data_IF_645254039058
#
_entry.id   IF_645254039058
#
_cell.length_a   1.000
_cell.length_b   1.000
_cell.length_c   1.000
_cell.angle_alpha   90.00
_cell.angle_beta   90.00
_cell.angle_gamma   90.00
#
_symmetry.space_group_name_H-M   'P 1'
#
loop_
_entity.id
_entity.type
_entity.pdbx_description
1 polymer ?
#
# COMPACT_ATOMS: atom_id res chain seq x y z
N UNK A 1 23.74 -54.81 -22.59
CA UNK A 1 23.67 -54.09 -21.10
C UNK A 1 22.89 -52.61 -21.22
N UNK A 2 23.44 -51.75 -22.52
CA UNK A 2 23.36 -50.21 -22.47
C UNK A 2 21.47 -50.38 -23.13
N UNK A 3 20.59 -51.10 -24.13
CA UNK A 3 19.57 -51.61 -24.11
C UNK A 3 18.72 -51.89 -23.39
N UNK A 4 19.58 -52.55 -21.88
CA UNK A 4 18.33 -53.34 -21.03
C UNK A 4 18.05 -52.43 -20.05
N UNK A 5 19.23 -51.21 -20.30
CA UNK A 5 19.07 -49.98 -18.98
C UNK A 5 18.44 -48.87 -19.84
N UNK A 6 18.12 -48.78 -21.10
CA UNK A 6 17.50 -48.20 -21.36
C UNK A 6 16.14 -48.36 -21.03
N UNK A 7 15.72 -49.74 -21.50
CA UNK A 7 14.30 -50.21 -21.47
C UNK A 7 13.60 -49.87 -19.72
N UNK A 8 14.61 -50.22 -18.88
CA UNK A 8 14.46 -49.82 -17.49
C UNK A 8 13.75 -48.71 -16.81
N UNK A 9 14.49 -47.71 -17.55
CA UNK A 9 14.42 -46.17 -17.30
C UNK A 9 13.46 -45.31 -17.83
N UNK A 10 13.02 -46.32 -19.39
CA UNK A 10 11.13 -45.71 -20.11
C UNK A 10 10.10 -46.59 -19.16
N UNK A 11 10.41 -47.90 -18.41
CA UNK A 11 9.68 -48.77 -17.90
C UNK A 11 9.34 -47.62 -16.64
N UNK A 12 10.48 -47.17 -15.85
CA UNK A 12 10.29 -46.34 -14.50
C UNK A 12 9.27 -45.20 -14.86
N UNK A 13 9.87 -44.56 -15.91
CA UNK A 13 9.07 -43.00 -16.45
C UNK A 13 7.79 -43.35 -16.55
N UNK A 14 7.28 -44.51 -16.65
CA UNK A 14 5.79 -44.27 -17.15
C UNK A 14 4.90 -45.16 -16.07
N UNK A 15 5.80 -45.47 -14.78
CA UNK A 15 5.32 -46.11 -13.85
C UNK A 15 4.95 -44.54 -13.42
N UNK A 16 6.19 -43.68 -13.17
CA UNK A 16 6.54 -42.96 -12.23
C UNK A 16 5.02 -41.43 -12.76
N UNK A 17 5.14 -41.36 -14.38
CA UNK A 17 3.82 -41.01 -14.61
C UNK A 17 2.42 -41.34 -14.06
N UNK A 18 2.40 -42.59 -14.72
CA UNK A 18 0.76 -43.12 -14.45
C UNK A 18 0.43 -43.31 -12.80
N UNK A 19 1.32 -43.12 -11.94
CA UNK A 19 1.13 -42.72 -10.80
C UNK A 19 0.65 -41.84 -10.17
N UNK A 20 1.41 -40.87 -10.97
CA UNK A 20 0.93 -38.95 -10.75
C UNK A 20 -0.17 -39.03 -11.29
N UNK A 21 -0.40 -39.54 -12.69
CA UNK A 21 -2.03 -38.92 -13.07
C UNK A 21 -3.12 -40.41 -12.58
N UNK A 22 -2.64 -41.10 -11.56
CA UNK A 22 -4.00 -41.77 -10.58
C UNK A 22 -3.96 -40.92 -9.22
N UNK A 23 -2.81 -40.32 -8.60
CA UNK A 23 -2.94 -39.26 -7.39
C UNK A 23 -3.36 -38.04 -7.69
N UNK A 24 -3.84 -37.94 -9.05
CA UNK A 24 -4.44 -36.74 -9.57
C UNK A 24 -5.71 -36.89 -9.21
N UNK A 25 -6.32 -38.12 -9.33
CA UNK A 25 -7.59 -38.82 -9.48
C UNK A 25 -8.41 -38.26 -8.29
N UNK A 26 -7.46 -38.17 -7.00
CA UNK A 26 -7.65 -38.18 -5.51
C UNK A 26 -7.83 -36.60 -5.54
N UNK A 27 -7.41 -35.65 -6.36
CA UNK A 27 -8.00 -34.28 -6.18
C UNK A 27 -9.28 -34.45 -6.09
N UNK A 28 -9.80 -34.19 -4.81
CA UNK A 28 -11.20 -34.06 -4.28
C UNK A 28 -11.98 -32.65 -5.43
N UNK A 29 -12.70 -33.81 -6.22
CA UNK A 29 -13.09 -32.40 -7.26
C UNK A 29 -14.31 -32.40 -6.37
N UNK A 30 -14.37 -30.68 -5.95
CA UNK A 30 -15.23 -29.94 -4.99
C UNK A 30 -16.52 -30.12 -6.03
N UNK A 31 -17.66 -31.05 -5.33
CA UNK A 31 -18.59 -31.18 -5.72
C UNK A 31 -19.15 -29.62 -5.53
N UNK A 32 -19.29 -29.66 -6.32
CA UNK A 32 -20.15 -28.27 -7.09
C UNK A 32 -21.46 -28.85 -6.86
N UNK A 33 -22.19 -29.02 -5.81
CA UNK A 33 -23.50 -29.33 -5.60
C UNK A 33 -24.23 -27.77 -5.87
N UNK A 34 -24.76 -28.11 -7.17
CA UNK A 34 -25.91 -26.82 -7.44
C UNK A 34 -27.04 -26.08 -6.41
N UNK A 35 -26.29 -26.59 -4.94
CA UNK A 35 -27.49 -26.30 -3.96
C UNK A 35 -26.44 -24.98 -3.07
N UNK A 36 -25.30 -24.37 -3.88
CA UNK A 36 -24.60 -23.26 -3.75
C UNK A 36 -24.16 -22.00 -4.75
N UNK A 37 -25.62 -22.25 -5.09
CA UNK A 37 -25.47 -21.72 -6.97
C UNK A 37 -25.96 -20.03 -6.12
N UNK A 38 -24.96 -19.22 -5.86
CA UNK A 38 -25.63 -17.72 -5.14
C UNK A 38 -26.60 -17.50 -6.20
N UNK A 39 -28.22 -17.12 -5.33
CA UNK A 39 -28.90 -16.36 -6.31
C UNK A 39 -28.43 -15.60 -7.05
N UNK A 40 -28.91 -15.25 -8.32
CA UNK A 40 -28.12 -14.20 -9.62
C UNK A 40 -28.62 -12.93 -8.74
N UNK A 41 -27.66 -12.40 -8.70
CA UNK A 41 -27.53 -11.25 -8.35
C UNK A 41 -28.53 -10.28 -8.88
N UNK A 42 -29.68 -9.50 -8.09
CA UNK A 42 -30.12 -8.77 -9.00
C UNK A 42 -29.62 -8.29 -9.88
N UNK A 43 -30.05 -7.75 -11.36
CA UNK A 43 -29.57 -6.80 -12.77
C UNK A 43 -28.89 -5.46 -11.98
N UNK A 44 -29.32 -4.92 -10.62
CA UNK A 44 -29.15 -3.64 -10.04
C UNK A 44 -27.61 -3.56 -9.74
N UNK A 45 -26.94 -4.83 -9.19
CA UNK A 45 -25.42 -4.02 -8.85
C UNK A 45 -24.59 -3.32 -9.13
N UNK A 46 -24.72 -3.18 -11.18
CA UNK A 46 -23.77 -2.62 -11.80
C UNK A 46 -24.55 -1.15 -11.58
N UNK A 47 -23.94 -0.15 -12.34
CA UNK A 47 -24.71 0.99 -13.08
C UNK A 47 -24.96 0.24 -14.24
N UNK A 48 -26.26 0.43 -15.22
CA UNK A 48 -27.08 -0.08 -15.82
C UNK A 48 -26.42 -0.09 -17.42
N UNK A 49 -24.83 1.12 -17.96
CA UNK A 49 -24.42 0.93 -18.71
C UNK A 49 -22.50 0.33 -18.71
N UNK A 50 -22.22 -0.41 -18.01
CA UNK A 50 -21.75 -1.05 -17.60
C UNK A 50 -20.03 -0.19 -18.44
N UNK A 51 -19.54 0.74 -18.31
CA UNK A 51 -18.76 1.53 -18.76
C UNK A 51 -17.61 1.78 -17.92
N UNK A 52 -17.84 1.28 -16.78
CA UNK A 52 -16.68 1.10 -16.06
C UNK A 52 -16.95 0.08 -14.66
N UNK A 53 -15.75 -0.49 -14.25
CA UNK A 53 -16.07 -1.40 -13.02
C UNK A 53 -16.53 -0.69 -11.77
N UNK A 54 -16.58 -0.89 -10.65
CA UNK A 54 -16.78 -0.52 -9.53
C UNK A 54 -16.81 -1.26 -8.38
N UNK A 55 -15.89 -0.97 -7.59
CA UNK A 55 -15.71 -1.57 -6.19
C UNK A 55 -16.74 -1.40 -5.03
N UNK A 56 -17.48 -0.05 -5.30
CA UNK A 56 -18.15 0.82 -4.21
C UNK A 56 -19.71 -0.08 -4.15
N UNK A 57 -19.80 -1.06 -5.49
CA UNK A 57 -21.13 -1.60 -5.62
C UNK A 57 -20.95 -2.75 -4.25
N UNK A 58 -22.12 -2.83 -3.16
CA UNK A 58 -22.25 -3.48 -2.29
C UNK A 58 -21.75 -5.02 -2.17
N UNK A 59 -22.16 -5.65 -3.10
CA UNK A 59 -22.16 -6.71 -3.92
C UNK A 59 -20.56 -7.01 -4.28
N UNK A 60 -20.39 -6.65 -4.73
CA UNK A 60 -18.49 -6.46 -4.86
C UNK A 60 -17.88 -6.20 -3.38
N UNK A 61 -18.10 -5.68 -2.79
CA UNK A 61 -17.63 -5.33 -1.47
C UNK A 61 -17.85 -6.97 -0.72
N UNK A 62 -18.76 -7.42 -1.20
CA UNK A 62 -18.95 -9.30 -0.05
C UNK A 62 -17.67 -9.74 0.15
N UNK A 63 -17.13 -10.03 -1.54
CA UNK A 63 -15.91 -10.67 -2.08
C UNK A 63 -14.58 -10.39 -1.47
N UNK A 64 -13.90 -11.24 -1.23
CA UNK A 64 -12.40 -10.96 -0.91
C UNK A 64 -12.32 -10.46 -2.24
N UNK A 65 -10.69 -9.53 -2.11
CA UNK A 65 -10.02 -8.92 -3.29
C UNK A 65 -8.98 -10.04 -4.04
N UNK A 66 -9.03 -11.05 -3.62
CA UNK A 66 -8.39 -12.59 -4.21
C UNK A 66 -9.32 -13.10 -4.89
N UNK A 67 -10.54 -12.66 -4.74
CA UNK A 67 -11.39 -14.00 -5.61
C UNK A 67 -11.57 -13.10 -7.25
N UNK A 68 -11.04 -12.20 -7.17
CA UNK A 68 -10.65 -11.60 -8.35
C UNK A 68 -9.16 -11.14 -8.62
N UNK A 69 -8.79 -11.24 -7.99
CA UNK A 69 -7.33 -10.21 -8.09
C UNK A 69 -6.17 -11.28 -7.73
N UNK A 70 -5.94 -12.58 -8.02
CA UNK A 70 -4.74 -12.86 -7.93
C UNK A 70 -3.55 -12.37 -7.75
N UNK A 71 -2.73 -12.60 -6.84
CA UNK A 71 -1.47 -12.36 -7.62
C UNK A 71 -0.60 -13.72 -7.32
N UNK A 72 0.05 -13.89 -8.67
CA UNK A 72 1.25 -14.98 -9.01
C UNK A 72 2.57 -14.42 -9.27
N UNK A 73 3.19 -15.12 -8.54
CA UNK A 73 4.76 -15.15 -8.17
C UNK A 73 4.90 -13.46 -7.29
N UNK A 74 6.23 -13.38 -8.10
CA UNK A 74 6.88 -11.86 -6.91
C UNK A 74 6.43 -10.86 -7.93
N UNK A 75 5.27 -11.05 -8.94
CA UNK A 75 4.57 -9.87 -9.97
C UNK A 75 4.30 -8.72 -8.75
N UNK A 76 4.03 -7.65 -8.86
CA UNK A 76 3.59 -6.34 -8.53
C UNK A 76 2.91 -5.67 -8.87
N UNK A 77 2.73 -6.14 -10.80
CA UNK A 77 1.95 -5.49 -11.60
C UNK A 77 0.57 -6.04 -11.42
N UNK A 78 -0.07 -5.30 -11.23
CA UNK A 78 -1.84 -5.62 -11.05
C UNK A 78 -2.40 -5.34 -12.41
N UNK A 79 -2.76 -6.49 -13.43
CA UNK A 79 -3.42 -6.77 -14.38
C UNK A 79 -5.01 -6.88 -14.23
N UNK A 80 -5.75 -6.70 -15.47
CA UNK A 80 -7.30 -7.45 -15.44
C UNK A 80 -7.22 -8.92 -14.92
N UNK A 81 -8.09 -9.31 -13.98
CA UNK A 81 -8.47 -9.99 -13.38
C UNK A 81 -8.88 -10.86 -14.47
N UNK A 82 -8.41 -10.91 -15.53
CA UNK A 82 -9.57 -12.25 -16.81
C UNK A 82 -11.10 -12.37 -16.72
N UNK A 83 -11.41 -12.87 -17.74
CA UNK A 83 -12.72 -13.30 -18.00
C UNK A 83 -13.30 -14.02 -16.40
N UNK A 84 -12.67 -14.84 -16.01
CA UNK A 84 -13.00 -15.84 -15.33
C UNK A 84 -13.44 -15.28 -13.81
N UNK A 85 -13.17 -14.63 -13.35
CA UNK A 85 -13.07 -13.48 -12.37
C UNK A 85 -14.55 -13.09 -12.33
N UNK A 86 -15.28 -12.55 -13.53
CA UNK A 86 -16.63 -12.03 -14.05
C UNK A 86 -17.74 -13.10 -14.51
N UNK A 87 -17.18 -14.28 -14.73
CA UNK A 87 -18.08 -15.20 -15.41
C UNK A 87 -18.98 -15.83 -14.79
N UNK A 88 -18.14 -16.04 -13.23
CA UNK A 88 -19.38 -16.90 -12.53
C UNK A 88 -20.57 -16.55 -11.80
N UNK A 89 -20.35 -14.80 -11.80
CA UNK A 89 -21.78 -14.16 -11.47
C UNK A 89 -22.19 -13.68 -12.31
N UNK A 90 -21.73 -13.23 -13.66
CA UNK A 90 -22.41 -12.35 -14.93
C UNK A 90 -22.77 -12.96 -15.93
N UNK A 91 -22.83 -14.46 -15.77
CA UNK A 91 -22.98 -15.32 -16.60
C UNK A 91 -23.85 -14.80 -17.78
N UNK A 92 -24.76 -14.30 -17.66
CA UNK A 92 -25.74 -13.15 -18.42
C UNK A 92 -25.31 -12.39 -19.27
N UNK A 93 -24.76 -11.60 -18.63
CA UNK A 93 -24.24 -10.32 -19.31
C UNK A 93 -23.37 -10.72 -19.98
N UNK A 94 -22.46 -11.73 -19.78
CA UNK A 94 -20.98 -12.39 -20.50
C UNK A 94 -21.73 -12.89 -22.49
N UNK A 95 -22.86 -13.32 -21.80
CA UNK A 95 -23.70 -14.15 -23.55
C UNK A 95 -24.83 -13.40 -23.76
N UNK A 96 -24.67 -12.33 -23.25
CA UNK A 96 -25.85 -11.07 -23.97
C UNK A 96 -25.28 -10.69 -25.61
N UNK A 97 -26.19 -10.54 -26.01
CA UNK A 97 -25.90 -10.00 -27.70
C UNK A 97 -24.99 -8.85 -27.61
N UNK A 98 -25.24 -7.64 -26.91
CA UNK A 98 -25.05 -6.45 -27.10
C UNK A 98 -23.72 -6.45 -26.10
N UNK A 99 -23.16 -7.63 -25.70
CA UNK A 99 -22.05 -7.82 -24.99
C UNK A 99 -21.16 -6.39 -24.30
N UNK A 100 -22.26 -5.48 -23.49
CA UNK A 100 -22.16 -4.08 -22.95
C UNK A 100 -21.04 -4.29 -21.68
N UNK A 101 -20.99 -5.89 -21.20
CA UNK A 101 -20.25 -5.87 -20.50
C UNK A 101 -18.84 -6.14 -21.13
N UNK A 102 -18.42 -6.49 -21.90
CA UNK A 102 -17.34 -6.37 -22.57
C UNK A 102 -16.25 -5.06 -22.47
N UNK A 103 -17.22 -4.07 -22.81
CA UNK A 103 -16.80 -2.61 -22.69
C UNK A 103 -16.36 -2.34 -21.56
N UNK A 104 -16.70 -2.85 -20.13
CA UNK A 104 -15.93 -2.43 -18.99
C UNK A 104 -14.05 -2.68 -19.63
N UNK A 105 -13.68 -3.64 -20.59
CA UNK A 105 -12.46 -3.83 -20.18
C UNK A 105 -11.78 -3.90 -21.60
N UNK A 106 -12.85 -3.89 -22.69
CA UNK A 106 -12.14 -3.72 -24.20
C UNK A 106 -12.52 -2.05 -24.53
N UNK A 107 -11.44 -1.81 -25.33
CA UNK A 107 -11.79 -0.34 -26.42
C UNK A 107 -12.50 -0.97 -27.46
N UNK A 108 -11.93 -1.65 -28.09
CA UNK A 108 -12.76 -2.36 -29.57
C UNK A 108 -13.07 -3.76 -30.01
N UNK A 109 -13.95 -4.48 -29.70
CA UNK A 109 -14.31 -5.55 -29.67
C UNK A 109 -14.40 -6.28 -31.00
N UNK A 110 -14.44 -5.73 -32.21
CA UNK A 110 -14.07 -6.03 -33.49
C UNK A 110 -12.76 -6.52 -33.86
N UNK A 111 -12.05 -5.64 -33.43
CA UNK A 111 -10.39 -6.00 -33.44
C UNK A 111 -10.12 -7.63 -33.49
N UNK A 112 -8.81 -7.73 -34.32
CA UNK A 112 -8.46 -9.36 -33.79
C UNK A 112 -6.76 -9.41 -33.73
N UNK A 113 -6.53 -9.58 -32.29
CA UNK A 113 -7.03 -9.67 -31.04
C UNK A 113 -8.25 -8.96 -30.62
N UNK A 114 -9.22 -8.48 -29.72
CA UNK A 114 -9.70 -7.60 -29.16
C UNK A 114 -8.86 -6.71 -28.64
N UNK A 115 -8.65 -5.23 -28.55
CA UNK A 115 -8.15 -4.25 -28.04
C UNK A 115 -8.13 -4.05 -26.30
N UNK A 116 -7.60 -4.23 -25.74
CA UNK A 116 -8.27 -3.62 -24.14
C UNK A 116 -7.80 -2.38 -23.85
N UNK A 117 -8.25 -2.10 -22.98
CA UNK A 117 -7.70 -0.39 -22.61
C UNK A 117 -7.23 -1.05 -21.65
N UNK A 118 -5.88 0.48 -21.45
CA UNK A 118 -4.77 0.24 -20.18
C UNK A 118 -5.53 0.25 -18.79
N UNK A 119 -4.87 -0.64 -18.06
CA UNK A 119 -5.45 -0.49 -17.06
C UNK A 119 -4.72 0.38 -16.15
N UNK A 120 -5.68 0.73 -15.15
CA UNK A 120 -5.74 2.24 -14.72
C UNK A 120 -4.44 2.23 -13.91
N UNK A 121 -3.32 3.38 -13.87
CA UNK A 121 -2.27 3.51 -13.09
C UNK A 121 -2.80 3.52 -11.37
N UNK A 122 -3.84 4.51 -11.10
CA UNK A 122 -4.36 4.51 -9.91
C UNK A 122 -5.78 4.00 -10.06
N UNK A 123 -5.78 3.99 -8.52
CA UNK A 123 -7.09 3.82 -8.26
C UNK A 123 -7.77 4.63 -8.48
N UNK A 124 -8.93 4.73 -9.21
CA UNK A 124 -10.16 5.29 -9.33
C UNK A 124 -10.77 5.99 -8.30
N UNK A 125 -11.62 4.36 -7.32
CA UNK A 125 -11.97 4.70 -6.18
C UNK A 125 -11.15 5.16 -4.94
N UNK A 126 -11.76 5.82 -3.85
CA UNK A 126 -10.99 6.35 -2.05
C UNK A 126 -10.65 4.79 -2.10
N UNK A 127 -9.03 4.03 -2.06
CA UNK A 127 -8.75 3.05 -1.50
C UNK A 127 -7.54 2.81 -0.73
N UNK A 128 -8.00 3.38 0.51
CA UNK A 128 -6.77 4.33 1.66
C UNK A 128 -6.71 2.88 2.02
N UNK A 129 -4.84 3.23 2.50
CA UNK A 129 -4.25 2.10 3.57
C UNK A 129 -4.76 1.98 5.15
N UNK A 130 -4.77 1.10 5.41
CA UNK A 130 -4.65 0.73 7.00
C UNK A 130 -3.08 0.21 7.03
N UNK A 131 -2.91 1.10 7.65
CA UNK A 131 -0.98 1.09 8.38
C UNK A 131 -1.12 1.81 9.65
N UNK A 132 -0.39 0.75 10.59
CA UNK A 132 -0.40 1.18 11.97
C UNK A 132 1.05 1.36 12.42
N UNK A 133 1.39 2.07 12.79
CA UNK A 133 2.78 2.04 13.04
C UNK A 133 3.28 1.72 14.49
N UNK A 134 2.31 1.73 15.47
CA UNK A 134 2.51 1.29 16.53
C UNK A 134 2.23 -0.47 16.82
N UNK A 135 2.06 -1.25 15.79
CA UNK A 135 2.00 -2.31 15.42
C UNK A 135 4.00 -2.48 14.98
N UNK A 136 3.86 -1.78 13.91
CA UNK A 136 5.19 -2.34 13.17
C UNK A 136 6.52 -1.74 13.83
N UNK A 137 6.58 -1.16 14.99
CA UNK A 137 7.62 -0.66 15.38
C UNK A 137 7.79 -1.56 16.91
N UNK A 138 6.88 -2.60 17.02
CA UNK A 138 7.49 -3.76 18.22
C UNK A 138 7.43 -5.31 17.86
N UNK A 139 8.32 -6.08 18.41
CA UNK A 139 8.58 -7.11 18.33
C UNK A 139 8.82 -7.54 17.50
N UNK A 140 8.28 -9.22 16.50
CA UNK A 140 8.59 -9.54 15.08
C UNK A 140 8.20 -8.52 14.10
N UNK A 141 7.32 -7.99 14.54
CA UNK A 141 6.96 -7.09 13.40
C UNK A 141 7.68 -5.65 13.14
N UNK A 142 8.50 -4.96 13.49
CA UNK A 142 9.50 -4.63 14.10
C UNK A 142 10.82 -4.30 12.79
N UNK A 143 10.97 -3.67 11.88
CA UNK A 143 11.71 -3.65 10.79
C UNK A 143 13.47 -4.01 11.36
N UNK A 144 14.13 -4.54 11.03
CA UNK A 144 15.85 -4.51 11.53
C UNK A 144 16.65 -3.17 11.38
N UNK A 145 15.93 -2.59 10.37
CA UNK A 145 17.02 -1.03 10.61
C UNK A 145 15.49 0.33 10.94
N UNK A 146 14.54 -0.38 11.67
CA UNK A 146 13.79 0.41 11.94
C UNK A 146 13.09 1.51 11.28
N UNK A 147 12.73 2.75 11.73
CA UNK A 147 11.89 4.08 10.89
C UNK A 147 12.70 3.87 9.50
N UNK A 148 14.02 3.86 9.13
CA UNK A 148 14.81 3.73 7.88
C UNK A 148 14.16 2.80 6.91
N UNK A 149 13.62 1.90 7.18
CA UNK A 149 13.39 0.07 6.59
C UNK A 149 12.19 0.83 5.76
N UNK A 150 11.60 1.90 5.81
CA UNK A 150 10.31 2.52 4.75
C UNK A 150 10.51 3.81 4.84
N UNK A 151 10.83 4.74 5.54
CA UNK A 151 11.00 6.19 5.09
C UNK A 151 12.35 6.04 4.45
N UNK A 152 12.27 7.03 3.38
CA UNK A 152 13.09 7.71 2.79
C UNK A 152 13.83 8.78 3.70
N UNK A 153 15.03 8.89 4.10
CA UNK A 153 15.91 9.93 4.71
C UNK A 153 15.39 11.23 3.59
N UNK A 154 16.43 11.01 2.45
CA UNK A 154 15.76 12.14 1.75
C UNK A 154 14.61 12.78 0.98
N UNK A 155 14.06 13.86 2.42
CA UNK A 155 13.02 14.82 1.80
C UNK A 155 12.43 15.36 2.84
N UNK A 156 11.46 16.37 3.16
CA UNK A 156 10.56 17.08 3.84
C UNK A 156 9.41 16.51 4.31
N UNK A 157 8.88 15.27 3.40
CA UNK A 157 7.79 14.46 3.95
C UNK A 157 7.66 12.90 4.39
N UNK A 158 9.16 12.26 4.15
CA UNK A 158 9.58 11.39 3.96
C UNK A 158 8.37 10.20 4.05
N UNK A 159 7.90 10.15 2.91
CA UNK A 159 6.43 9.39 2.71
C UNK A 159 7.23 8.08 1.78
N UNK A 160 6.09 7.02 2.24
CA UNK A 160 6.22 5.80 1.46
C UNK A 160 5.56 6.16 -0.11
N UNK A 161 6.12 5.81 -1.21
CA UNK A 161 5.39 5.91 -2.84
C UNK A 161 4.25 6.04 -2.83
N UNK A 162 3.58 6.63 -3.19
CA UNK A 162 2.13 6.52 -3.52
C UNK A 162 1.75 5.98 -4.78
N UNK A 163 1.41 5.08 -5.32
CA UNK A 163 1.42 4.16 -6.20
C UNK A 163 1.42 2.52 -6.07
N UNK A 164 1.07 2.11 -7.29
CA UNK A 164 1.26 0.21 -7.06
C UNK A 164 2.57 -0.39 -6.64
N UNK A 165 3.71 0.67 -6.80
CA UNK A 165 4.77 0.18 -6.40
C UNK A 165 5.44 0.48 -5.06
N UNK A 166 4.66 1.28 -4.33
CA UNK A 166 4.39 0.68 -2.48
C UNK A 166 4.31 0.03 -2.10
N UNK A 167 3.87 -1.44 -2.15
CA UNK A 167 3.78 -2.47 -2.63
C UNK A 167 5.11 -3.22 -2.30
N UNK A 168 6.22 -2.93 -2.70
CA UNK A 168 7.50 -3.35 -2.46
C UNK A 168 8.16 -2.83 -1.56
N UNK A 169 7.72 -2.23 -0.47
CA UNK A 169 7.93 -1.71 1.07
C UNK A 169 7.15 -2.87 2.04
N UNK A 170 6.21 -3.36 1.98
CA UNK A 170 5.17 -4.04 2.36
C UNK A 170 5.58 -5.30 1.81
N UNK A 171 5.85 -5.45 1.04
CA UNK A 171 5.98 -7.62 0.86
C UNK A 171 7.57 -7.91 0.77
N UNK A 172 8.25 -6.80 0.83
CA UNK A 172 9.54 -6.86 1.52
C UNK A 172 9.83 -7.98 2.65
N UNK A 173 9.03 -7.51 3.75
CA UNK A 173 8.94 -8.39 5.13
C UNK A 173 7.13 -9.33 4.53
N UNK A 174 6.46 -9.07 4.11
CA UNK A 174 5.12 -9.59 3.97
C UNK A 174 4.93 -10.37 2.94
N UNK A 175 5.72 -11.92 2.61
CA UNK A 175 6.02 -12.63 1.74
C UNK A 175 5.20 -13.45 1.44
N UNK A 176 4.68 -14.60 0.95
CA UNK A 176 3.94 -15.69 0.93
C UNK A 176 3.72 -16.57 1.74
N UNK A 177 4.85 -16.35 2.90
CA UNK A 177 5.06 -17.05 4.02
C UNK A 177 3.75 -16.59 4.97
N UNK A 178 3.72 -15.15 5.00
CA UNK A 178 2.99 -13.91 5.63
C UNK A 178 1.46 -14.63 5.88
N UNK A 179 0.98 -15.35 5.01
CA UNK A 179 -0.34 -15.26 5.10
C UNK A 179 -0.98 -14.51 4.51
N UNK A 180 -0.66 -13.56 4.14
CA UNK A 180 -1.32 -11.96 3.91
C UNK A 180 -2.30 -12.50 2.72
N UNK A 181 -3.38 -13.05 2.98
CA UNK A 181 -4.53 -13.73 2.12
C UNK A 181 -5.29 -12.69 0.87
N UNK A 182 -5.45 -10.98 1.34
CA UNK A 182 -6.00 -10.32 0.65
C UNK A 182 -5.96 -8.92 1.26
N UNK A 183 -5.91 -8.30 -0.29
CA UNK A 183 -5.35 -6.95 -0.11
C UNK A 183 -6.13 -6.02 1.13
N UNK A 184 -7.67 -6.00 1.68
CA UNK A 184 -8.22 -6.13 2.66
C UNK A 184 -7.87 -5.81 4.02
N UNK A 185 -6.34 -6.77 3.77
CA UNK A 185 -5.86 -6.86 5.34
C UNK A 185 -5.32 -5.66 5.30
N UNK A 186 -4.55 -4.76 4.31
CA UNK A 186 -3.88 -3.84 4.17
C UNK A 186 -4.42 -2.39 3.90
N UNK A 187 -5.84 -2.85 3.54
CA UNK A 187 -6.80 -1.53 2.50
C UNK A 187 -8.17 -1.41 3.18
N UNK A 188 -8.70 -0.38 3.17
CA UNK A 188 -10.57 -0.42 3.23
C UNK A 188 -10.69 0.67 2.08
N UNK A 189 -11.86 0.41 1.25
CA UNK A 189 -12.68 0.92 0.24
C UNK A 189 -12.56 2.15 1.04
N UNK A 190 -12.48 3.44 0.98
CA UNK A 190 -12.69 4.44 1.78
C UNK A 190 -12.22 5.94 1.37
N UNK A 191 -12.59 6.99 1.54
CA UNK A 191 -12.39 7.91 1.68
C UNK A 191 -10.24 8.41 1.52
N UNK A 192 -10.19 9.32 0.76
CA UNK A 192 -8.54 9.39 0.63
C UNK A 192 -8.59 10.79 2.21
N UNK A 193 -7.59 10.22 3.35
CA UNK A 193 -7.63 11.11 4.39
C UNK A 193 -6.14 11.92 4.14
N UNK A 194 -6.45 13.35 4.12
CA UNK A 194 -5.40 13.65 3.62
C UNK A 194 -4.36 14.49 5.08
N UNK A 195 -2.86 13.96 5.26
CA UNK A 195 -2.12 14.63 6.11
C UNK A 195 -2.47 16.26 6.34
N UNK A 196 -2.99 16.92 7.69
CA UNK A 196 -2.68 18.36 8.03
C UNK A 196 -1.59 19.15 7.23
N UNK A 197 -2.26 20.10 6.70
CA UNK A 197 -1.24 21.28 6.27
C UNK A 197 -0.30 21.95 7.34
N UNK A 198 0.16 21.66 8.50
CA UNK A 198 0.72 22.10 9.37
C UNK A 198 2.43 21.82 9.40
N UNK A 199 2.26 20.98 8.77
CA UNK A 199 3.64 20.34 8.42
C UNK A 199 4.63 21.46 7.58
N UNK A 200 3.96 22.08 6.61
CA UNK A 200 5.09 23.26 5.89
C UNK A 200 5.83 24.12 6.17
N UNK A 201 5.25 24.69 7.66
CA UNK A 201 5.79 25.94 7.80
C UNK A 201 7.33 25.68 8.78
N UNK A 202 7.29 24.15 9.16
CA UNK A 202 8.38 23.65 9.60
C UNK A 202 9.73 23.56 9.19
N UNK A 203 9.02 23.24 7.53
CA UNK A 203 10.41 23.02 6.72
C UNK A 203 11.26 23.88 6.50
N UNK A 204 11.41 25.07 6.42
CA UNK A 204 12.06 26.30 6.50
C UNK A 204 13.24 26.63 7.48
N UNK A 205 13.05 25.89 8.60
CA UNK A 205 14.34 25.91 9.34
C UNK A 205 14.78 24.88 9.82
N UNK A 206 13.81 23.18 9.72
CA UNK A 206 14.66 22.22 10.45
C UNK A 206 15.03 21.40 9.20
N UNK A 207 16.13 20.35 9.02
CA UNK A 207 16.51 19.21 8.37
C UNK A 207 16.78 18.11 9.07
N UNK A 208 16.33 16.48 8.54
CA UNK A 208 16.45 15.60 9.29
C UNK A 208 18.08 15.25 8.87
N UNK A 209 18.98 16.06 8.30
CA UNK A 209 20.20 15.64 7.45
C UNK A 209 21.00 16.20 8.91
N UNK A 210 20.66 17.62 9.08
CA UNK A 210 21.42 17.64 10.40
C UNK A 210 21.15 17.02 11.69
N UNK A 211 20.36 16.44 12.03
CA UNK A 211 20.06 15.90 12.83
C UNK A 211 19.64 14.47 12.68
N UNK A 212 21.00 13.85 11.43
CA UNK A 212 21.40 12.41 11.70
C UNK A 212 21.61 11.36 12.59
N UNK A 213 22.91 12.52 13.56
CA UNK A 213 23.05 11.70 14.60
C UNK A 213 21.96 11.33 15.99
N UNK A 214 20.96 11.38 15.59
CA UNK A 214 19.64 11.19 16.87
C UNK A 214 18.63 10.37 15.93
N UNK A 215 18.15 9.26 16.93
CA UNK A 215 17.22 8.69 17.03
C UNK A 215 15.40 9.12 16.80
N UNK A 216 15.09 8.25 15.52
CA UNK A 216 14.03 9.23 15.14
C UNK A 216 13.13 8.62 16.51
N UNK A 217 13.18 8.21 17.48
CA UNK A 217 12.41 7.67 18.77
C UNK A 217 12.96 9.07 19.88
N UNK A 218 13.68 9.76 19.40
CA UNK A 218 14.43 10.76 20.44
C UNK A 218 13.45 12.09 20.20
N UNK A 219 12.58 12.10 18.92
CA UNK A 219 11.74 13.33 18.31
C UNK A 219 10.25 12.82 18.35
N UNK A 220 10.20 11.19 17.60
CA UNK A 220 9.05 11.16 17.20
C UNK A 220 8.39 9.72 18.56
N UNK A 221 7.02 10.22 18.65
CA UNK A 221 6.33 9.17 19.64
C UNK A 221 5.34 8.51 18.65
N UNK A 222 6.00 7.25 18.64
CA UNK A 222 4.86 5.97 18.04
C UNK A 222 3.49 6.11 19.37
N UNK A 223 2.35 6.10 18.60
CA UNK A 223 0.74 6.32 19.31
C UNK A 223 -0.26 5.35 18.39
N UNK A 224 -1.00 4.65 19.37
CA UNK A 224 -2.05 4.00 18.40
C UNK A 224 -3.32 5.31 17.77
N UNK A 225 -3.88 5.20 17.12
CA UNK A 225 -4.42 5.94 16.54
C UNK A 225 -5.03 6.09 14.86
N UNK A 226 -5.82 6.73 14.54
CA UNK A 226 -5.85 6.76 13.19
C UNK A 226 -4.95 7.27 12.48
N UNK A 227 -4.87 7.39 10.93
CA UNK A 227 -4.04 7.86 9.81
C UNK A 227 -3.69 9.43 10.25
N UNK A 228 -2.52 9.63 10.03
CA UNK A 228 -1.65 11.17 10.66
C UNK A 228 -2.15 11.79 11.78
N UNK A 229 -2.08 10.16 12.81
CA UNK A 229 -2.02 11.22 14.62
C UNK A 229 -1.23 9.70 14.95
N UNK A 230 -0.81 8.31 14.14
CA UNK A 230 -0.09 7.83 14.79
C UNK A 230 1.64 7.71 15.10
N UNK A 231 2.10 9.18 14.59
CA UNK A 231 3.20 9.82 14.96
C UNK A 231 3.53 10.52 15.16
N UNK A 232 3.96 10.95 16.68
CA UNK A 232 3.95 12.65 16.89
C UNK A 232 4.61 13.67 16.00
N UNK A 233 4.08 14.84 15.46
CA UNK A 233 4.57 16.08 15.49
C UNK A 233 5.38 16.66 16.24
N UNK A 234 6.85 17.38 15.81
CA UNK A 234 7.66 18.28 16.42
C UNK A 234 7.26 19.66 16.14
N UNK A 235 6.93 20.23 17.66
CA UNK A 235 6.40 21.36 17.60
C UNK A 235 7.54 22.42 17.23
N UNK A 236 7.33 23.07 16.31
CA UNK A 236 8.17 24.66 15.95
C UNK A 236 8.40 25.51 16.72
N UNK A 237 8.53 25.53 18.04
CA UNK A 237 8.22 26.41 19.09
C UNK A 237 9.35 25.90 20.39
N UNK A 238 10.17 26.82 20.53
CA UNK A 238 11.23 26.83 21.74
C UNK A 238 10.77 27.08 22.75
N UNK A 239 9.59 28.47 22.74
CA UNK A 239 9.06 29.18 23.80
C UNK A 239 7.44 28.69 24.51
N UNK A 240 7.64 29.19 25.74
CA UNK A 240 6.46 28.74 26.50
C UNK A 240 5.59 27.45 25.62
N UNK A 241 5.95 26.47 25.34
CA UNK A 241 5.97 25.26 25.30
C UNK A 241 6.29 24.30 26.29
N UNK A 242 5.42 23.10 27.12
CA UNK A 242 5.81 22.32 27.99
C UNK A 242 7.30 21.58 27.33
N UNK A 243 7.75 20.91 28.21
CA UNK A 243 9.01 19.94 27.58
C UNK A 243 8.49 18.37 26.89
N UNK A 244 8.02 18.92 25.68
CA UNK A 244 7.87 17.39 25.25
C UNK A 244 8.06 17.79 23.93
N UNK A 245 8.60 16.87 22.97
CA UNK A 245 8.68 16.96 21.03
C UNK A 245 8.57 18.37 20.63
N UNK A 246 9.64 19.45 20.95
CA UNK A 246 10.27 19.97 20.49
C UNK A 246 11.62 20.65 20.63
N UNK A 247 12.11 21.93 20.17
CA UNK A 247 13.26 21.72 19.88
C UNK A 247 14.04 22.33 20.80
N UNK A 248 13.16 22.73 22.35
CA UNK A 248 14.18 22.58 23.85
C UNK A 248 14.77 21.59 23.95
N UNK A 249 13.96 20.21 23.97
CA UNK A 249 14.64 19.43 24.60
C UNK A 249 16.18 18.94 24.56
N UNK A 250 16.55 19.73 23.40
CA UNK A 250 18.07 19.37 22.76
C UNK A 250 18.91 21.07 22.48
N UNK A 251 18.10 22.02 21.95
CA UNK A 251 18.64 23.37 22.34
C UNK A 251 18.59 24.00 23.41
N UNK A 252 18.41 23.89 24.45
CA UNK A 252 18.67 24.64 26.06
C UNK A 252 19.95 24.76 26.56
N UNK A 253 20.82 25.13 25.36
CA UNK A 253 21.67 25.64 26.07
C UNK A 253 22.55 24.33 26.55
N UNK A 254 22.53 23.54 26.96
CA UNK A 254 23.25 22.22 27.65
C UNK A 254 23.75 21.21 26.67
N UNK A 255 22.71 20.57 25.92
CA UNK A 255 23.08 19.65 25.12
C UNK A 255 23.59 20.08 23.37
N UNK A 256 22.97 20.65 22.43
CA UNK A 256 22.69 21.03 21.54
C UNK A 256 23.10 22.70 21.84
N UNK A 257 23.99 23.30 21.11
CA UNK A 257 24.46 24.89 20.86
C UNK A 257 25.39 25.40 22.68
N UNK A 258 25.88 24.65 22.90
CA UNK A 258 26.73 24.63 24.23
C UNK A 258 27.09 25.94 24.74
N UNK A 259 27.29 26.83 25.77
CA UNK A 259 28.18 27.62 25.69
C UNK A 259 27.43 28.77 25.73
N UNK A 260 26.04 28.76 24.62
CA UNK A 260 25.71 30.01 24.27
C UNK A 260 24.58 30.57 25.41
N UNK A 261 24.53 31.90 25.69
CA UNK A 261 23.84 32.71 26.98
C UNK A 261 22.37 32.69 25.59
N UNK A 262 21.58 31.83 26.69
CA UNK A 262 20.07 31.97 26.18
C UNK A 262 19.75 33.48 25.15
N UNK A 263 20.16 34.27 26.00
CA UNK A 263 20.17 36.30 25.99
C UNK A 263 21.20 36.18 24.90
N UNK A 264 22.02 35.60 23.65
CA UNK A 264 22.69 36.20 22.98
C UNK A 264 22.05 36.19 21.60
N UNK A 265 21.10 37.26 21.18
CA UNK A 265 20.39 37.03 19.73
C UNK A 265 21.56 36.41 18.65
N UNK A 266 22.56 36.09 18.71
CA UNK A 266 23.35 35.07 17.49
C UNK A 266 22.85 33.67 17.58
N UNK A 267 22.46 33.27 18.41
CA UNK A 267 22.01 32.25 18.62
C UNK A 267 20.64 31.57 17.62
N UNK A 268 19.66 33.18 18.34
CA UNK A 268 18.10 32.81 17.35
C UNK A 268 18.05 32.91 16.17
N UNK A 269 19.23 33.92 15.07
CA UNK A 269 18.96 33.69 14.80
C UNK A 269 19.57 32.02 13.36
N UNK A 270 19.42 31.35 14.12
CA UNK A 270 20.08 29.76 13.33
C UNK A 270 19.26 29.46 13.43
N UNK A 271 17.78 29.59 13.53
CA UNK A 271 16.61 28.94 13.22
C UNK A 271 15.23 29.72 12.80
N UNK A 272 15.48 31.27 13.29
CA UNK A 272 14.99 32.60 12.56
C UNK A 272 15.33 33.36 11.29
N UNK A 273 14.72 33.52 10.46
CA UNK A 273 15.02 34.78 9.49
C UNK A 273 13.81 35.83 9.54
N UNK A 274 14.38 37.04 9.20
CA UNK A 274 13.56 38.61 9.66
C UNK A 274 13.92 39.36 10.24
N UNK A 275 13.43 40.68 10.21
CA UNK A 275 13.58 41.89 10.73
C UNK A 275 12.99 41.63 11.55
N UNK A 276 12.10 40.78 12.09
CA UNK A 276 11.26 40.97 13.30
C UNK A 276 11.04 39.21 13.58
N UNK A 277 11.58 38.75 14.13
CA UNK A 277 11.44 37.38 15.09
C UNK A 277 10.37 36.59 15.08
N UNK A 278 9.13 37.04 14.72
CA UNK A 278 7.99 36.21 14.58
C UNK A 278 7.62 35.74 13.23
N UNK A 279 8.67 35.59 11.95
CA UNK A 279 8.27 34.69 11.09
C UNK A 279 9.57 33.60 10.90
N UNK A 280 8.70 32.22 11.46
CA UNK A 280 9.57 31.45 10.22
C UNK A 280 9.49 31.52 8.74
N UNK A 281 10.35 31.39 8.06
CA UNK A 281 10.93 31.98 6.67
C UNK A 281 9.54 31.57 6.06
N UNK A 282 8.69 32.38 5.62
CA UNK A 282 7.62 32.02 5.01
C UNK A 282 8.12 32.34 3.72
N UNK A 283 7.74 31.37 2.64
CA UNK A 283 8.05 31.23 0.92
C UNK A 283 7.07 32.14 0.91
N UNK A 284 8.29 33.12 -0.12
CA UNK A 284 7.27 34.48 -0.93
C UNK A 284 5.88 33.41 -2.04
N UNK A 285 5.08 33.92 -1.97
CA UNK A 285 4.02 33.29 -2.55
C UNK A 285 4.60 34.08 -3.59
N UNK A 286 4.95 33.17 -4.40
CA UNK A 286 4.96 33.61 -6.23
C UNK A 286 3.28 33.39 -6.23
N UNK A 287 3.18 35.11 -6.89
CA UNK A 287 1.78 35.38 -7.15
C UNK A 287 1.95 34.41 -8.81
#
# INVERSE_FOLDING_TARGET
MRTALRLGLIVSALAVFAASCMKQQDRITPTITSAETPEPVPVKASDTTFKAFSHTVSEHQQFDCTSCHHRQGKSLEMKYAGHEACIGCHLNQFTDKDQTMCTICHEKMQATPPTMKTFPATFIEGFNMKFDHAIHDRGDARPSQGCVACHDLAGPGRHIPATFTAHNDCFGCHTVESKIGSCSVCHAIAPYSRTPQSRYVFKAVFTHAGHASQGCDECHNVRQGGQGRQVTNIVAQEHNVAPSNNCYQCHNGSRAFNGNDLLQMTTCTRCHKGQNFNLLPGGAAKQ
#
